data_IF_676016403004
#
_entry.id   IF_676016403004
#
_cell.length_a   1.000
_cell.length_b   1.000
_cell.length_c   1.000
_cell.angle_alpha   90.00
_cell.angle_beta   90.00
_cell.angle_gamma   90.00
#
_symmetry.space_group_name_H-M   'P 1'
#
loop_
_entity.id
_entity.type
_entity.pdbx_description
1 polymer ?
#
# COMPACT_ATOMS: atom_id res chain seq x y z
N UNK A 1 -21.61 -54.27 24.84
CA UNK A 1 -20.42 -53.70 24.45
C UNK A 1 -20.29 -53.22 23.29
N UNK A 2 -20.55 -51.39 23.24
CA UNK A 2 -20.51 -51.18 22.10
C UNK A 2 -19.59 -50.18 21.57
N UNK A 3 -18.76 -50.86 21.26
CA UNK A 3 -17.55 -49.78 20.43
C UNK A 3 -17.77 -48.58 19.51
N UNK A 4 -17.57 -47.63 20.18
CA UNK A 4 -17.61 -46.05 19.06
C UNK A 4 -16.43 -46.27 18.68
N UNK A 5 -16.67 -46.25 16.94
CA UNK A 5 -15.42 -45.55 16.61
C UNK A 5 -14.95 -44.25 15.96
N UNK A 6 -14.49 -43.25 16.54
CA UNK A 6 -14.07 -41.97 16.12
C UNK A 6 -13.31 -42.12 15.12
N UNK A 7 -13.98 -41.62 13.81
CA UNK A 7 -12.71 -41.30 13.02
C UNK A 7 -12.81 -40.08 12.78
N UNK A 8 -11.14 -39.97 13.22
CA UNK A 8 -9.91 -38.48 13.28
C UNK A 8 -9.95 -38.40 11.36
N UNK A 9 -10.89 -37.34 11.08
CA UNK A 9 -10.19 -36.33 9.95
C UNK A 9 -9.46 -35.64 10.13
N UNK A 10 -8.25 -36.32 9.27
CA UNK A 10 -6.88 -35.76 9.05
C UNK A 10 -7.22 -34.74 8.09
N UNK A 11 -7.30 -33.36 8.34
CA UNK A 11 -6.94 -32.14 7.32
C UNK A 11 -5.77 -31.75 6.85
N UNK A 12 -5.24 -32.88 6.05
CA UNK A 12 -4.36 -32.48 5.22
C UNK A 12 -3.92 -30.80 4.82
N UNK A 13 -3.45 -30.19 5.25
CA UNK A 13 -2.83 -28.20 4.79
C UNK A 13 -1.98 -28.52 4.04
N UNK A 14 -2.79 -28.70 2.46
CA UNK A 14 -1.54 -28.67 1.93
C UNK A 14 -0.65 -27.18 1.89
N UNK A 15 0.69 -27.62 2.03
CA UNK A 15 1.61 -26.18 2.18
C UNK A 15 2.02 -25.70 0.49
N UNK A 16 1.16 -24.95 -0.42
CA UNK A 16 1.86 -24.34 -2.01
C UNK A 16 3.11 -24.15 -1.58
N UNK A 17 4.05 -24.56 -2.13
CA UNK A 17 5.27 -23.48 -2.20
C UNK A 17 4.70 -22.10 -3.09
N UNK A 18 5.89 -21.24 -2.95
CA UNK A 18 5.54 -20.25 -3.51
C UNK A 18 5.91 -20.36 -4.56
N UNK A 19 4.43 -19.25 -5.55
CA UNK A 19 4.39 -19.57 -6.98
C UNK A 19 3.94 -18.78 -7.30
N UNK A 20 5.59 -18.27 -8.70
CA UNK A 20 5.74 -17.39 -9.56
C UNK A 20 4.53 -18.02 -10.71
N UNK A 21 3.72 -17.70 -11.05
CA UNK A 21 2.55 -17.97 -12.19
C UNK A 21 2.44 -16.94 -13.15
N UNK A 22 3.22 -17.38 -14.56
CA UNK A 22 2.92 -16.58 -15.81
C UNK A 22 1.90 -16.74 -16.80
N UNK A 23 0.46 -15.86 -16.60
CA UNK A 23 -0.23 -15.96 -17.52
C UNK A 23 -1.11 -14.97 -18.37
N UNK A 24 -1.98 -14.95 -18.81
CA UNK A 24 -2.43 -14.64 -19.95
C UNK A 24 -4.47 -14.28 -19.87
N UNK A 25 -4.91 -13.12 -20.18
CA UNK A 25 -6.17 -13.29 -20.00
C UNK A 25 -6.77 -11.96 -21.16
N UNK A 26 -7.57 -11.90 -22.25
CA UNK A 26 -7.72 -10.98 -23.15
C UNK A 26 -9.10 -10.12 -22.50
N UNK A 27 -8.78 -9.22 -22.69
CA UNK A 27 -9.55 -7.75 -22.37
C UNK A 27 -9.53 -7.20 -23.83
N UNK A 28 -10.89 -6.53 -24.48
CA UNK A 28 -11.25 -6.12 -25.36
C UNK A 28 -10.60 -6.57 -26.77
N UNK A 29 -10.36 -7.84 -27.04
CA UNK A 29 -9.96 -8.20 -27.82
C UNK A 29 -8.20 -8.46 -27.82
N UNK A 30 -7.52 -8.04 -27.28
CA UNK A 30 -5.73 -7.89 -26.52
C UNK A 30 -5.79 -8.96 -25.36
N UNK A 31 -5.09 -9.84 -25.77
CA UNK A 31 -4.40 -10.77 -24.56
C UNK A 31 -3.37 -10.47 -24.78
N UNK A 32 -2.94 -10.48 -22.96
CA UNK A 32 -2.13 -9.83 -21.95
C UNK A 32 -1.53 -10.53 -21.11
N UNK A 33 -0.22 -10.39 -21.24
CA UNK A 33 0.08 -11.30 -20.05
C UNK A 33 0.52 -10.93 -18.72
N UNK A 34 0.66 -11.34 -17.34
CA UNK A 34 0.55 -10.98 -16.18
C UNK A 34 1.90 -12.16 -15.22
N UNK A 35 2.45 -11.60 -14.40
CA UNK A 35 3.26 -12.37 -13.51
C UNK A 35 2.12 -12.34 -11.96
N UNK A 36 1.68 -13.49 -11.15
CA UNK A 36 1.34 -13.55 -9.92
C UNK A 36 2.33 -14.44 -9.40
N UNK A 37 2.73 -13.60 -8.04
CA UNK A 37 3.20 -14.12 -6.80
C UNK A 37 2.20 -14.42 -5.54
N UNK A 38 2.53 -15.65 -5.16
CA UNK A 38 1.55 -16.35 -4.26
C UNK A 38 2.73 -16.59 -3.29
N UNK A 39 2.45 -16.39 -2.36
CA UNK A 39 3.69 -16.45 -0.86
C UNK A 39 3.47 -18.04 -0.68
N UNK A 40 4.48 -18.50 0.14
CA UNK A 40 4.03 -19.58 0.33
C UNK A 40 3.03 -19.60 1.70
N UNK A 41 2.88 -18.78 2.75
CA UNK A 41 1.94 -18.80 3.82
C UNK A 41 0.62 -18.66 3.05
N UNK A 42 0.47 -18.47 1.86
CA UNK A 42 -1.11 -18.18 1.32
C UNK A 42 -1.47 -19.66 2.40
N UNK A 43 -2.97 -19.71 2.14
CA UNK A 43 -3.76 -20.86 2.94
C UNK A 43 -5.62 -20.48 1.62
N UNK A 44 -4.98 -21.29 0.57
CA UNK A 44 -6.73 -20.86 0.21
C UNK A 44 -7.55 -21.72 1.00
N UNK A 45 -9.03 -20.33 1.06
CA UNK A 45 -9.79 -20.39 1.91
C UNK A 45 -10.11 -19.47 2.91
N UNK A 46 -8.31 -19.03 3.44
CA UNK A 46 -8.51 -17.52 4.32
C UNK A 46 -8.00 -16.48 2.95
N UNK A 47 -8.82 -15.51 3.57
CA UNK A 47 -8.49 -14.07 2.54
C UNK A 47 -7.12 -13.31 2.74
N UNK A 48 -6.39 -13.58 1.62
CA UNK A 48 -5.23 -12.40 1.73
C UNK A 48 -5.44 -10.72 0.60
N UNK A 49 -4.81 -10.31 1.27
CA UNK A 49 -4.94 -9.13 0.61
C UNK A 49 -3.94 -9.17 -0.79
N UNK A 50 -4.58 -8.35 -2.14
CA UNK A 50 -3.93 -8.00 -3.26
C UNK A 50 -3.01 -6.95 -3.82
N UNK A 51 -1.57 -6.98 -4.34
CA UNK A 51 -1.27 -6.05 -4.71
C UNK A 51 -0.92 -5.71 -6.08
N UNK A 52 -1.34 -4.92 -6.88
CA UNK A 52 -0.85 -4.58 -8.08
C UNK A 52 0.46 -3.84 -8.34
N UNK A 53 1.26 -4.43 -8.60
CA UNK A 53 2.75 -3.57 -8.82
C UNK A 53 2.85 -3.58 -10.41
N UNK A 54 2.64 -1.87 -10.66
CA UNK A 54 3.02 -1.62 -12.28
C UNK A 54 4.31 -0.93 -12.58
N UNK A 55 4.54 -1.77 -13.73
CA UNK A 55 6.09 -1.62 -14.31
C UNK A 55 5.47 -0.04 -14.96
N UNK A 56 7.16 0.56 -14.92
CA UNK A 56 7.93 1.74 -15.70
C UNK A 56 7.56 1.43 -17.57
N UNK A 57 7.37 2.63 -18.24
CA UNK A 57 7.37 2.50 -19.91
C UNK A 57 8.99 1.88 -20.08
N UNK A 58 9.16 1.06 -21.01
CA UNK A 58 9.30 0.36 -22.11
C UNK A 58 9.80 -0.51 -20.70
N UNK A 59 9.76 -0.63 -19.64
CA UNK A 59 9.94 -2.20 -19.01
C UNK A 59 8.53 -3.05 -18.86
N UNK A 60 9.19 -4.31 -18.14
CA UNK A 60 8.22 -5.40 -18.24
C UNK A 60 7.53 -5.83 -16.87
N UNK A 61 6.55 -6.65 -16.89
CA UNK A 61 5.89 -7.38 -15.60
C UNK A 61 7.11 -7.85 -14.77
N UNK A 62 8.11 -8.18 -15.32
CA UNK A 62 9.15 -9.41 -14.61
C UNK A 62 10.36 -8.40 -14.29
N UNK A 63 10.64 -7.12 -14.79
CA UNK A 63 11.52 -6.22 -14.58
C UNK A 63 10.80 -5.16 -13.48
N UNK A 64 9.60 -5.12 -13.28
CA UNK A 64 9.45 -4.27 -11.88
C UNK A 64 9.45 -5.07 -10.45
N UNK A 65 8.84 -6.50 -11.19
CA UNK A 65 8.92 -7.58 -10.03
C UNK A 65 10.14 -8.25 -9.53
N UNK A 66 11.05 -7.62 -9.96
CA UNK A 66 13.07 -7.90 -9.72
C UNK A 66 13.35 -6.35 -9.09
N UNK A 67 12.94 -5.68 -9.54
CA UNK A 67 13.36 -4.14 -8.79
C UNK A 67 12.57 -4.07 -7.37
N UNK A 68 11.60 -4.26 -7.13
CA UNK A 68 10.96 -3.80 -6.13
C UNK A 68 10.54 -4.46 -5.12
N UNK A 69 11.24 -5.45 -4.69
CA UNK A 69 11.30 -6.32 -4.03
C UNK A 69 9.83 -6.85 -2.87
N UNK A 70 8.91 -6.36 -3.53
CA UNK A 70 7.69 -6.26 -2.88
C UNK A 70 7.34 -8.64 -2.93
N UNK A 71 7.94 -9.36 -3.47
CA UNK A 71 7.96 -10.52 -3.30
C UNK A 71 8.05 -11.24 -2.07
N UNK A 72 9.67 -11.08 -1.87
CA UNK A 72 10.03 -11.19 -0.51
C UNK A 72 9.33 -10.34 0.83
N UNK A 73 8.99 -9.03 0.59
CA UNK A 73 7.89 -8.48 1.92
C UNK A 73 6.37 -9.13 1.75
N UNK A 74 5.78 -9.75 0.37
CA UNK A 74 4.64 -10.97 0.64
C UNK A 74 5.06 -12.09 1.27
N UNK A 75 5.99 -12.71 1.27
CA UNK A 75 6.23 -14.21 2.10
C UNK A 75 6.73 -13.39 3.67
N UNK A 76 6.53 -12.32 3.95
CA UNK A 76 6.46 -11.95 5.22
C UNK A 76 5.11 -11.68 5.70
N UNK A 77 4.69 -10.81 4.81
CA UNK A 77 3.59 -10.35 5.15
C UNK A 77 1.78 -10.57 4.72
N UNK A 78 2.61 -12.25 3.72
CA UNK A 78 1.22 -13.10 3.32
C UNK A 78 0.41 -12.22 2.30
N UNK A 79 0.35 -11.50 1.95
CA UNK A 79 -0.67 -10.63 0.57
C UNK A 79 0.26 -11.43 -0.62
N UNK A 80 -0.79 -11.68 -1.78
CA UNK A 80 -0.67 -11.85 -3.03
C UNK A 80 -0.28 -10.57 -3.74
N UNK A 81 0.71 -10.86 -5.08
CA UNK A 81 1.31 -9.88 -5.38
C UNK A 81 0.90 -9.95 -7.53
N UNK A 82 0.36 -8.98 -8.15
CA UNK A 82 -0.11 -9.10 -9.45
C UNK A 82 1.26 -8.36 -10.31
N UNK A 83 1.71 -8.57 -11.46
CA UNK A 83 2.64 -7.55 -11.75
C UNK A 83 1.84 -8.03 -13.51
N UNK A 84 1.17 -6.93 -14.02
CA UNK A 84 0.51 -6.42 -15.27
C UNK A 84 1.68 -6.22 -16.08
N UNK A 85 1.58 -6.38 -17.38
CA UNK A 85 1.91 -5.95 -18.75
C UNK A 85 0.90 -4.90 -19.29
N UNK A 86 1.57 -3.59 -19.43
CA UNK A 86 1.30 -3.01 -20.39
C UNK A 86 1.13 -3.66 -21.79
N UNK A 87 0.43 -2.60 -22.52
CA UNK A 87 0.89 -2.68 -24.32
C UNK A 87 1.50 -2.07 -24.55
N UNK A 88 2.83 -2.93 -25.79
CA UNK A 88 4.00 -2.99 -25.75
C UNK A 88 5.12 -2.30 -24.76
N UNK A 89 4.46 -2.76 -23.62
CA UNK A 89 5.32 -2.31 -22.06
C UNK A 89 5.24 -0.79 -21.80
N UNK A 90 3.64 0.01 -22.14
CA UNK A 90 3.10 0.93 -22.22
C UNK A 90 1.93 1.03 -21.13
N UNK A 91 1.69 2.01 -20.62
CA UNK A 91 0.07 1.84 -20.34
C UNK A 91 -0.22 3.63 -20.66
N UNK A 92 -2.03 3.70 -21.01
CA UNK A 92 -2.55 4.60 -21.75
C UNK A 92 -3.07 5.25 -20.42
N UNK A 93 -1.74 6.44 -20.02
CA UNK A 93 -1.91 7.23 -19.18
C UNK A 93 -2.69 8.94 -19.35
N UNK A 94 -3.23 8.38 -20.79
CA UNK A 94 -3.57 10.12 -21.43
C UNK A 94 -2.36 10.72 -21.82
N UNK A 95 -0.96 10.24 -21.97
CA UNK A 95 -0.14 10.89 -22.27
C UNK A 95 -0.04 11.66 -23.63
N UNK A 96 0.62 12.56 -24.04
CA UNK A 96 0.86 13.09 -25.51
C UNK A 96 2.27 12.42 -26.26
N UNK A 97 2.69 11.64 -25.14
CA UNK A 97 4.39 10.97 -25.81
C UNK A 97 3.55 9.86 -26.75
N UNK A 98 5.20 9.73 -27.66
CA UNK A 98 4.75 8.75 -28.64
C UNK A 98 5.27 7.57 -28.11
N UNK A 99 4.69 6.28 -28.07
CA UNK A 99 4.64 5.27 -27.07
C UNK A 99 3.82 4.71 -26.35
N UNK A 100 2.87 5.74 -25.90
CA UNK A 100 1.72 5.62 -24.76
C UNK A 100 0.63 4.68 -25.68
N UNK A 101 0.13 3.61 -24.97
CA UNK A 101 -0.32 2.83 -24.75
C UNK A 101 -2.13 3.77 -24.94
N UNK A 102 -2.86 3.28 -26.05
CA UNK A 102 -4.51 3.70 -26.24
C UNK A 102 -5.54 2.63 -25.69
N UNK A 103 -5.49 1.46 -25.04
CA UNK A 103 -5.76 0.43 -24.74
C UNK A 103 -6.82 0.66 -23.68
N UNK A 104 -7.53 -0.26 -23.26
CA UNK A 104 -8.10 0.11 -21.87
C UNK A 104 -7.41 -0.82 -20.71
N UNK A 105 -6.28 0.29 -20.11
CA UNK A 105 -5.40 -0.23 -19.03
C UNK A 105 -6.89 -0.15 -17.81
N UNK A 106 -7.75 0.48 -17.77
CA UNK A 106 -8.08 0.33 -16.71
C UNK A 106 -9.48 -0.68 -16.44
N UNK A 107 -9.81 -0.83 -17.29
CA UNK A 107 -10.85 -2.00 -17.65
C UNK A 107 -10.05 -3.37 -17.58
N UNK A 108 -8.71 -3.62 -18.36
CA UNK A 108 -7.78 -4.78 -18.37
C UNK A 108 -7.48 -4.95 -16.46
N UNK A 109 -6.63 -3.96 -16.05
CA UNK A 109 -6.68 -4.28 -14.43
C UNK A 109 -8.38 -4.50 -13.38
N UNK A 110 -8.75 -3.68 -13.68
CA UNK A 110 -10.64 -4.12 -13.63
C UNK A 110 -10.77 -5.82 -13.81
N UNK A 111 -10.61 -6.16 -15.21
CA UNK A 111 -10.89 -7.81 -15.52
C UNK A 111 -9.52 -8.98 -14.98
N UNK A 112 -8.44 -8.19 -14.90
CA UNK A 112 -7.39 -9.08 -13.78
C UNK A 112 -7.59 -9.55 -12.39
N UNK A 113 -8.29 -8.28 -11.93
CA UNK A 113 -8.20 -8.13 -10.59
C UNK A 113 -9.30 -8.98 -10.38
N UNK A 114 -10.56 -9.17 -11.16
CA UNK A 114 -11.91 -10.20 -10.83
C UNK A 114 -11.10 -11.54 -11.44
N UNK A 115 -10.79 -11.96 -11.93
CA UNK A 115 -9.83 -13.06 -12.73
C UNK A 115 -9.31 -13.86 -11.13
N UNK A 116 -8.31 -12.84 -10.81
CA UNK A 116 -7.63 -13.58 -9.32
C UNK A 116 -8.59 -13.42 -7.97
N UNK A 117 -9.37 -12.65 -8.14
CA UNK A 117 -10.43 -13.01 -7.11
C UNK A 117 -11.22 -14.35 -7.14
N UNK A 118 -11.69 -14.61 -8.74
CA UNK A 118 -12.30 -16.03 -9.14
C UNK A 118 -11.05 -17.42 -8.56
N UNK A 119 -9.87 -16.95 -9.01
CA UNK A 119 -8.75 -18.23 -9.03
C UNK A 119 -8.30 -18.13 -7.17
N UNK A 120 -8.31 -17.29 -6.35
CA UNK A 120 -7.52 -17.05 -4.61
C UNK A 120 -8.40 -16.27 -3.92
N UNK A 121 -8.27 -16.80 -3.24
CA UNK A 121 -8.98 -16.25 -1.58
C UNK A 121 -8.80 -14.60 -1.32
N UNK A 122 -9.23 -13.83 -2.09
CA UNK A 122 -8.92 -12.36 -1.88
C UNK A 122 -9.33 -11.77 -1.07
N UNK A 123 -8.77 -11.09 -0.12
CA UNK A 123 -9.91 -10.12 0.69
C UNK A 123 -9.95 -8.75 -0.44
N UNK A 124 -11.64 -8.83 -0.39
CA UNK A 124 -11.73 -7.58 -1.66
C UNK A 124 -11.61 -6.36 -0.85
N UNK A 125 -11.55 -5.90 0.41
CA UNK A 125 -11.48 -4.90 0.78
C UNK A 125 -10.41 -4.39 0.97
N UNK A 126 -9.26 -5.45 0.86
CA UNK A 126 -7.97 -5.18 0.59
C UNK A 126 -6.83 -5.27 -0.59
N UNK A 127 -7.86 -4.18 -1.53
CA UNK A 127 -6.64 -4.69 -2.75
C UNK A 127 -6.22 -3.02 -3.14
N UNK A 128 -5.14 -2.89 -4.06
CA UNK A 128 -4.17 -2.24 -3.81
C UNK A 128 -3.44 -1.62 -5.03
N UNK A 129 -3.08 -0.70 -5.68
CA UNK A 129 -2.55 -0.53 -6.80
C UNK A 129 -0.82 0.32 -6.62
N UNK A 130 -0.02 0.00 -6.90
CA UNK A 130 1.43 0.86 -7.09
C UNK A 130 2.16 0.86 -8.58
N UNK A 131 2.75 1.38 -8.72
CA UNK A 131 3.92 1.82 -9.72
C UNK A 131 4.83 2.95 -9.90
N UNK A 132 5.95 2.14 -10.71
CA UNK A 132 7.50 3.17 -10.91
C UNK A 132 7.06 3.98 -12.57
N UNK A 133 6.76 5.25 -12.07
CA UNK A 133 6.81 5.91 -13.69
C UNK A 133 5.90 5.91 -14.27
N UNK A 134 5.73 5.52 -15.33
CA UNK A 134 4.58 5.47 -16.45
C UNK A 134 3.24 4.12 -15.11
N UNK A 135 3.97 3.39 -14.25
CA UNK A 135 2.92 2.59 -13.54
C UNK A 135 2.65 3.42 -12.64
N UNK A 136 3.04 4.41 -11.93
CA UNK A 136 3.17 5.31 -10.92
C UNK A 136 1.96 6.36 -11.82
N UNK A 137 1.82 7.00 -13.19
CA UNK A 137 0.69 7.32 -13.41
C UNK A 137 -0.72 6.62 -13.22
N UNK A 138 -0.17 5.09 -13.87
CA UNK A 138 -1.87 4.67 -14.20
C UNK A 138 -1.95 3.92 -12.41
N UNK A 139 -1.13 4.22 -11.59
CA UNK A 139 -2.00 4.02 -10.23
C UNK A 139 -3.08 5.08 -10.08
N UNK A 140 -2.69 6.53 -10.15
CA UNK A 140 -3.17 7.67 -9.94
C UNK A 140 -4.54 7.46 -11.28
N UNK A 141 -4.35 6.90 -12.21
CA UNK A 141 -5.40 6.78 -13.14
C UNK A 141 -6.67 5.81 -12.63
N UNK A 142 -5.77 4.63 -11.63
CA UNK A 142 -6.90 3.75 -11.19
C UNK A 142 -7.82 4.43 -10.00
N UNK A 143 -6.46 5.32 -9.45
CA UNK A 143 -7.54 5.79 -8.29
C UNK A 143 -8.72 6.50 -8.31
N UNK A 144 -8.69 7.39 -9.86
CA UNK A 144 -9.62 8.17 -10.31
C UNK A 144 -10.63 7.85 -11.46
N UNK A 145 -10.45 6.59 -11.96
CA UNK A 145 -11.11 6.49 -12.86
C UNK A 145 -11.62 5.15 -13.08
N UNK A 146 -11.44 4.27 -11.45
CA UNK A 146 -11.76 2.71 -12.10
C UNK A 146 -13.07 2.59 -10.95
N UNK A 147 -13.92 2.20 -11.67
CA UNK A 147 -15.30 1.67 -11.24
C UNK A 147 -15.46 0.74 -10.17
N UNK A 148 -13.65 0.02 -10.23
CA UNK A 148 -13.71 -0.75 -8.93
C UNK A 148 -12.50 -0.11 -7.49
N UNK A 149 -13.30 -0.49 -6.77
CA UNK A 149 -12.41 -0.13 -4.85
C UNK A 149 -10.50 -0.66 -5.51
N UNK A 150 -10.21 0.13 -5.11
CA UNK A 150 -8.63 -0.23 -4.70
C UNK A 150 -8.59 0.84 -3.33
N UNK A 151 -8.36 0.24 -2.46
CA UNK A 151 -8.27 0.85 -0.80
C UNK A 151 -7.40 1.92 -1.12
N UNK A 152 -6.03 1.72 -1.55
CA UNK A 152 -4.86 2.91 -1.35
C UNK A 152 -4.48 2.62 -2.84
N UNK A 153 -3.62 3.57 -3.34
CA UNK A 153 -3.10 3.60 -4.40
C UNK A 153 -1.57 4.37 -3.92
N UNK A 154 -0.38 3.78 -4.52
CA UNK A 154 0.44 4.67 -4.49
C UNK A 154 1.36 4.78 -5.71
N UNK A 155 2.10 5.87 -5.94
CA UNK A 155 2.86 6.38 -7.04
C UNK A 155 4.35 6.67 -6.46
N UNK A 156 5.12 5.90 -7.70
CA UNK A 156 6.75 6.13 -7.13
C UNK A 156 7.65 6.58 -8.59
N UNK A 157 8.23 8.07 -8.35
CA UNK A 157 8.11 8.60 -9.80
C UNK A 157 7.46 9.11 -11.05
N UNK A 158 6.21 9.16 -10.23
CA UNK A 158 5.00 9.46 -11.33
C UNK A 158 4.02 10.45 -10.48
N UNK A 159 3.30 11.29 -11.66
CA UNK A 159 2.67 11.55 -12.09
C UNK A 159 1.21 11.65 -12.13
N UNK A 160 0.29 12.91 -12.71
CA UNK A 160 -0.95 12.79 -13.49
C UNK A 160 -0.31 13.79 -15.01
N UNK A 161 -0.88 13.24 -16.20
CA UNK A 161 -0.86 14.00 -17.30
C UNK A 161 -2.04 14.86 -17.10
N UNK A 162 -1.46 15.97 -17.57
CA UNK A 162 -2.35 17.32 -18.47
C UNK A 162 -3.60 16.36 -18.54
N UNK A 163 -3.85 15.65 -19.75
CA UNK A 163 -5.19 15.08 -20.48
C UNK A 163 -5.87 14.29 -19.39
N UNK A 164 -5.40 13.72 -18.49
CA UNK A 164 -6.08 13.01 -17.16
C UNK A 164 -6.87 13.97 -16.26
N UNK A 165 -6.25 14.99 -16.23
CA UNK A 165 -6.82 15.88 -15.25
C UNK A 165 -8.18 16.07 -14.82
N UNK A 166 -9.22 16.16 -16.23
CA UNK A 166 -10.63 16.35 -16.13
C UNK A 166 -11.38 15.32 -16.13
N UNK A 167 -10.43 13.84 -16.18
CA UNK A 167 -11.13 12.71 -15.77
C UNK A 167 -10.92 11.98 -14.53
N UNK A 168 -10.27 12.42 -13.92
CA UNK A 168 -9.99 12.26 -12.16
C UNK A 168 -11.24 12.79 -11.56
N UNK A 169 -11.81 11.78 -11.16
CA UNK A 169 -13.11 12.07 -10.81
C UNK A 169 -13.56 10.55 -9.79
N UNK A 170 -12.90 10.12 -8.65
CA UNK A 170 -13.16 9.25 -8.24
C UNK A 170 -14.48 9.10 -7.26
N UNK A 171 -14.52 7.30 -7.93
CA UNK A 171 -16.04 6.95 -7.36
C UNK A 171 -15.63 5.97 -6.33
N UNK A 172 -14.58 6.29 -5.54
CA UNK A 172 -13.94 5.62 -3.97
C UNK A 172 -13.00 6.64 -3.18
N UNK A 173 -13.13 6.60 -1.92
CA UNK A 173 -12.12 7.41 -1.06
C UNK A 173 -10.35 6.64 -1.03
N UNK A 174 -9.89 6.32 -2.16
CA UNK A 174 -8.20 5.49 -1.78
C UNK A 174 -7.85 6.60 -0.73
N UNK A 175 -6.43 5.72 0.35
CA UNK A 175 -5.66 6.01 0.59
C UNK A 175 -4.67 6.76 -0.76
N UNK A 176 -4.10 7.92 -0.91
CA UNK A 176 -3.04 7.86 -2.25
C UNK A 176 -1.54 8.35 -1.55
N UNK A 177 -0.79 7.46 -1.66
CA UNK A 177 0.90 7.84 -1.47
C UNK A 177 1.93 8.18 -2.47
N UNK A 178 2.34 9.45 -2.75
CA UNK A 178 3.30 9.95 -3.36
C UNK A 178 4.91 9.79 -2.94
N UNK A 179 5.24 9.26 -3.71
CA UNK A 179 6.99 8.80 -3.56
C UNK A 179 7.78 10.15 -4.68
N UNK A 180 8.86 10.66 -4.33
CA UNK A 180 9.45 11.50 -5.41
C UNK A 180 10.38 12.42 -5.41
N UNK A 181 11.38 12.30 -6.26
CA UNK A 181 12.93 13.07 -5.39
C UNK A 181 12.67 14.08 -6.07
N UNK A 182 13.23 15.25 -5.80
CA UNK A 182 13.44 16.30 -6.35
C UNK A 182 14.70 17.21 -7.36
N UNK A 183 15.24 15.85 -7.46
CA UNK A 183 15.93 15.96 -8.61
C UNK A 183 15.95 15.24 -9.99
N UNK A 184 14.37 14.99 -9.72
CA UNK A 184 14.12 13.34 -11.18
C UNK A 184 14.00 14.94 -12.46
N UNK A 185 14.86 14.06 -13.79
CA UNK A 185 15.23 14.74 -14.64
C UNK A 185 14.17 14.15 -15.36
N UNK A 186 13.49 12.94 -15.50
CA UNK A 186 12.24 12.22 -16.12
C UNK A 186 11.30 12.25 -16.10
N UNK A 187 10.50 12.38 -14.58
CA UNK A 187 9.55 13.31 -14.42
C UNK A 187 9.32 14.34 -13.42
N UNK A 188 9.69 15.16 -14.00
CA UNK A 188 10.21 16.81 -13.45
C UNK A 188 9.37 16.90 -12.04
N UNK A 189 9.58 16.65 -10.84
CA UNK A 189 9.21 17.04 -9.58
C UNK A 189 8.30 18.61 -10.01
N UNK A 190 8.45 19.70 -10.21
CA UNK A 190 7.71 20.87 -10.82
C UNK A 190 6.95 20.34 -11.41
N UNK A 191 6.82 19.28 -12.60
CA UNK A 191 5.65 19.03 -13.99
C UNK A 191 6.37 19.40 -15.26
N UNK A 192 5.66 19.60 -16.01
CA UNK A 192 6.24 19.94 -17.68
C UNK A 192 5.41 19.89 -18.26
N UNK A 193 5.20 20.32 -19.40
CA UNK A 193 4.24 19.81 -20.74
C UNK A 193 4.56 18.86 -21.26
N UNK A 194 5.59 18.47 -20.92
CA UNK A 194 5.76 16.78 -21.12
C UNK A 194 5.79 15.42 -19.82
N UNK A 195 5.61 16.12 -19.03
CA UNK A 195 5.67 15.05 -17.84
C UNK A 195 3.93 15.28 -16.90
N UNK A 196 3.73 16.25 -16.82
CA UNK A 196 2.53 16.57 -16.46
C UNK A 196 2.48 17.48 -15.09
N UNK A 197 1.28 17.01 -14.80
CA UNK A 197 1.20 17.92 -12.97
C UNK A 197 2.56 17.84 -12.43
N UNK A 198 3.26 18.71 -11.60
CA UNK A 198 3.90 19.09 -10.51
C UNK A 198 3.57 18.13 -9.38
N UNK A 199 4.25 17.61 -8.40
CA UNK A 199 4.10 16.63 -7.44
C UNK A 199 2.95 17.60 -6.80
N UNK A 200 3.48 19.18 -6.21
CA UNK A 200 2.13 19.72 -5.40
C UNK A 200 0.90 19.92 -6.04
N UNK A 201 1.17 19.91 -7.63
CA UNK A 201 -0.52 19.87 -8.34
C UNK A 201 -1.16 18.74 -8.18
N UNK A 202 -0.53 17.82 -8.28
CA UNK A 202 -1.25 16.28 -7.73
C UNK A 202 -1.88 16.17 -6.23
N UNK A 203 -0.58 16.50 -4.96
CA UNK A 203 -1.26 16.43 -4.08
C UNK A 203 -2.41 17.63 -3.60
N UNK A 204 -2.74 18.64 -4.39
CA UNK A 204 -3.66 19.60 -4.53
C UNK A 204 -4.91 19.09 -5.09
N UNK A 205 -4.73 18.42 -6.32
CA UNK A 205 -5.59 17.88 -6.74
C UNK A 205 -6.13 16.26 -5.95
N UNK A 206 -5.64 15.85 -5.19
CA UNK A 206 -6.27 14.73 -4.57
C UNK A 206 -6.62 15.23 -2.87
N UNK A 207 -5.83 16.52 -2.49
CA UNK A 207 -6.51 16.61 -0.99
C UNK A 207 -8.13 17.39 -1.59
N UNK A 208 -7.78 17.90 -2.53
CA UNK A 208 -9.46 18.60 -3.30
C UNK A 208 -10.32 17.25 -3.56
N UNK A 209 -10.05 16.16 -3.91
CA UNK A 209 -11.13 15.66 -4.68
C UNK A 209 -11.36 14.46 -2.90
N UNK A 210 -10.92 14.48 -2.08
CA UNK A 210 -10.81 13.50 -1.30
C UNK A 210 -11.01 14.74 0.38
N UNK A 211 -11.19 16.25 0.12
CA UNK A 211 -11.50 17.16 1.08
C UNK A 211 -10.71 16.94 2.29
N UNK A 212 -9.70 16.80 2.44
CA UNK A 212 -8.53 16.74 3.12
C UNK A 212 -7.83 18.08 3.92
N UNK A 213 -7.32 17.98 4.77
CA UNK A 213 -6.90 19.08 5.96
C UNK A 213 -5.97 19.76 5.38
N UNK A 214 -5.81 21.26 4.96
CA UNK A 214 -4.54 21.17 4.44
C UNK A 214 -4.10 22.79 5.77
N UNK A 215 -3.03 23.14 5.87
CA UNK A 215 -1.65 22.73 5.54
C UNK A 215 -1.17 21.22 5.80
N UNK A 216 -0.50 20.24 5.10
CA UNK A 216 -0.18 19.15 6.15
C UNK A 216 0.71 19.03 7.15
N UNK A 217 0.93 17.91 7.77
CA UNK A 217 1.45 17.83 8.97
C UNK A 217 3.14 17.45 8.16
N UNK A 218 4.00 18.08 8.35
CA UNK A 218 5.63 17.92 7.68
C UNK A 218 6.03 17.30 8.92
N UNK A 219 6.87 16.02 8.78
CA UNK A 219 7.62 15.96 9.53
C UNK A 219 8.76 14.92 9.05
N UNK A 220 10.48 14.98 9.40
CA UNK A 220 11.51 14.41 8.57
C UNK A 220 11.63 12.72 9.08
N UNK A 221 11.18 11.97 8.02
CA UNK A 221 11.56 10.77 8.16
C UNK A 221 13.31 10.33 7.96
N UNK A 222 13.84 10.88 7.10
CA UNK A 222 15.40 10.94 7.67
C UNK A 222 16.37 11.87 7.41
N UNK A 223 17.75 11.98 7.32
CA UNK A 223 18.21 13.49 6.48
C UNK A 223 17.76 14.06 5.62
N UNK A 224 17.33 12.93 4.59
CA UNK A 224 17.28 13.61 2.66
C UNK A 224 15.39 13.50 2.57
N UNK A 225 14.74 12.76 3.45
CA UNK A 225 13.58 12.49 3.32
C UNK A 225 12.52 13.30 4.37
N UNK A 226 12.06 13.93 3.78
CA UNK A 226 10.21 14.31 4.36
C UNK A 226 9.30 13.61 3.60
N UNK A 227 8.39 13.43 5.13
CA UNK A 227 7.05 12.72 4.96
C UNK A 227 6.27 13.95 5.23
N UNK A 228 4.97 14.20 4.23
CA UNK A 228 4.14 15.36 4.24
C UNK A 228 2.78 14.64 4.68
N UNK A 229 1.90 14.63 5.98
CA UNK A 229 0.43 14.19 5.62
C UNK A 229 -0.45 14.97 5.94
N UNK A 230 -1.40 14.86 4.45
CA UNK A 230 -2.32 15.84 4.56
C UNK A 230 -3.83 14.56 5.37
N UNK A 231 -4.45 15.28 5.94
CA UNK A 231 -5.52 14.05 7.18
C UNK A 231 -5.91 15.22 8.37
N UNK A 232 -7.16 15.41 8.43
CA UNK A 232 -8.50 13.80 7.90
C UNK A 232 -8.79 14.49 6.80
N UNK A 233 -9.13 13.50 6.02
CA UNK A 233 -10.41 13.24 4.47
C UNK A 233 -11.55 13.58 4.48
N UNK A 234 -11.89 13.03 3.53
CA UNK A 234 -13.61 12.51 3.42
C UNK A 234 -13.35 11.13 3.84
N UNK A 235 -13.95 10.07 4.45
CA UNK A 235 -14.19 8.82 4.91
C UNK A 235 -13.15 8.39 5.32
N UNK A 236 -12.24 7.34 5.28
CA UNK A 236 -10.78 6.73 5.71
C UNK A 236 -9.88 7.36 4.75
N UNK A 237 -9.60 8.16 3.63
CA UNK A 237 -8.64 8.47 3.27
C UNK A 237 -7.63 9.39 3.65
N UNK A 238 -6.60 9.35 3.48
CA UNK A 238 -5.30 10.40 3.75
C UNK A 238 -4.27 10.49 2.43
N UNK A 239 -3.91 11.65 2.03
CA UNK A 239 -2.78 12.13 1.01
C UNK A 239 -0.96 12.01 1.58
N UNK A 240 -0.46 11.46 1.64
CA UNK A 240 0.49 11.20 1.89
C UNK A 240 1.77 11.46 0.76
N UNK A 241 3.19 12.41 1.03
CA UNK A 241 3.61 12.72 0.18
C UNK A 241 5.42 11.93 0.91
N UNK A 242 5.91 11.03 0.39
CA UNK A 242 7.61 11.20 0.97
C UNK A 242 8.31 12.12 -0.47
N UNK A 243 8.82 13.28 0.22
CA UNK A 243 9.52 13.80 -0.32
C UNK A 243 11.17 13.35 -0.10
N UNK A 244 12.13 13.54 -1.63
CA UNK A 244 13.18 12.60 -1.41
C UNK A 244 13.92 13.67 -1.39
N UNK A 245 14.38 14.49 -0.82
CA UNK A 245 15.70 15.75 -1.56
C UNK A 245 16.93 15.44 -2.46
N UNK A 246 17.37 15.80 -3.33
CA UNK A 246 18.09 15.51 -4.65
C UNK A 246 17.71 14.15 -5.19
N UNK A 247 16.65 13.48 -5.16
CA UNK A 247 16.28 11.82 -4.96
C UNK A 247 16.05 12.11 -7.08
N UNK A 248 16.99 11.18 -7.72
CA UNK A 248 16.35 11.32 -9.26
C UNK A 248 15.28 10.18 -9.64
N UNK A 249 14.74 9.95 -10.83
CA UNK A 249 13.85 8.84 -11.31
C UNK A 249 14.44 7.40 -11.07
N UNK A 250 14.08 6.90 -9.48
CA UNK A 250 14.34 5.91 -9.36
C UNK A 250 13.45 5.28 -8.19
N UNK A 251 13.05 3.78 -8.59
CA UNK A 251 12.98 2.88 -7.12
C UNK A 251 13.06 3.00 -5.80
N UNK A 252 13.26 3.64 -4.78
CA UNK A 252 13.94 3.66 -3.90
C UNK A 252 14.19 2.24 -3.04
N UNK A 253 15.33 1.38 -2.60
CA UNK A 253 15.40 0.75 -1.77
C UNK A 253 16.33 0.22 -0.92
N UNK A 254 16.73 1.27 -0.41
CA UNK A 254 17.69 1.54 0.36
C UNK A 254 17.21 1.31 2.06
N UNK A 255 18.17 1.09 2.73
CA UNK A 255 17.98 0.45 4.22
C UNK A 255 17.65 1.75 4.94
N UNK A 256 17.60 2.64 4.66
CA UNK A 256 17.34 4.11 5.18
C UNK A 256 16.33 4.64 4.54
N UNK A 257 15.89 4.13 3.31
CA UNK A 257 14.19 4.34 2.55
C UNK A 257 14.17 3.46 1.88
N UNK A 258 12.88 2.33 2.04
CA UNK A 258 12.69 1.73 0.79
C UNK A 258 11.32 2.12 0.43
N UNK A 259 10.61 2.23 -0.66
CA UNK A 259 9.31 2.47 -1.15
C UNK A 259 8.33 1.39 -0.82
N UNK A 260 8.91 0.33 -0.81
CA UNK A 260 8.21 -0.98 -1.00
C UNK A 260 7.55 -1.50 0.55
N UNK A 261 8.83 -0.93 1.42
CA UNK A 261 8.38 -1.01 2.73
C UNK A 261 7.23 -0.14 3.39
N UNK A 262 7.34 1.31 2.75
CA UNK A 262 6.17 2.53 3.06
C UNK A 262 5.12 1.71 2.36
N UNK A 263 5.14 1.87 0.91
CA UNK A 263 3.80 1.65 0.50
C UNK A 263 3.06 0.53 1.58
N UNK A 264 3.46 -0.68 1.48
CA UNK A 264 2.83 -1.84 2.25
C UNK A 264 2.64 -1.43 3.71
N UNK A 265 3.10 -0.39 4.06
CA UNK A 265 3.14 -0.29 5.65
C UNK A 265 1.92 1.10 5.23
N UNK A 266 1.82 2.15 4.77
CA UNK A 266 0.59 2.69 4.05
C UNK A 266 -0.77 1.76 3.67
N UNK A 267 -0.40 1.32 2.82
CA UNK A 267 -1.55 0.27 2.18
C UNK A 267 -2.41 -0.35 3.42
N UNK A 268 -1.87 -0.62 4.54
CA UNK A 268 -2.63 -1.76 5.91
C UNK A 268 -3.74 -0.82 6.80
N UNK A 269 -3.22 0.34 6.02
CA UNK A 269 -3.76 1.37 6.68
C UNK A 269 -5.78 1.32 6.23
N UNK A 270 -5.71 0.90 5.21
CA UNK A 270 -7.11 1.41 4.01
C UNK A 270 -7.58 -0.17 3.83
N UNK A 271 -8.96 0.13 3.80
CA UNK A 271 -9.91 -1.09 3.32
C UNK A 271 -11.27 -0.32 2.52
N UNK A 272 -11.65 -1.02 1.11
CA UNK A 272 -12.70 -0.38 0.61
C UNK A 272 -13.92 -1.01 1.49
N UNK A 273 -14.43 0.44 2.04
CA UNK A 273 -15.68 0.07 3.07
C UNK A 273 -16.88 0.22 1.80
N UNK A 274 -18.05 -0.06 2.07
CA UNK A 274 -18.82 -0.07 1.26
C UNK A 274 -19.17 1.81 1.75
N UNK A 275 -19.61 1.93 0.89
CA UNK A 275 -20.47 3.55 0.71
C UNK A 275 -21.53 3.18 1.67
N UNK A 276 -21.94 3.25 2.68
CA UNK A 276 -23.03 2.78 3.82
C UNK A 276 -23.29 4.85 3.94
N UNK A 277 -23.94 5.31 3.39
CA UNK A 277 -24.14 6.57 3.62
C UNK A 277 -24.90 6.49 4.89
N UNK A 278 -24.63 6.40 6.21
CA UNK A 278 -24.83 6.55 7.32
C UNK A 278 -23.96 7.48 8.53
N UNK A 279 -24.82 8.51 8.69
CA UNK A 279 -24.47 9.71 9.97
C UNK A 279 -23.46 9.31 10.56
N UNK A 280 -22.66 10.13 10.45
CA UNK A 280 -21.29 10.20 11.38
C UNK A 280 -21.35 9.54 12.89
N UNK A 281 -21.00 8.20 12.79
CA UNK A 281 -20.30 7.75 14.03
C UNK A 281 -18.83 8.22 14.69
N UNK A 282 -18.39 8.22 15.84
CA UNK A 282 -17.27 9.03 16.05
C UNK A 282 -16.14 8.11 15.43
N UNK A 283 -15.22 8.86 14.64
CA UNK A 283 -14.26 7.73 13.92
C UNK A 283 -13.72 7.03 15.10
N UNK A 284 -12.98 6.26 15.03
CA UNK A 284 -11.97 5.52 15.87
C UNK A 284 -10.58 6.38 15.83
N UNK A 285 -10.49 6.98 17.63
CA UNK A 285 -9.25 7.23 17.40
C UNK A 285 -7.72 6.76 17.36
N UNK A 286 -7.31 7.46 15.72
CA UNK A 286 -6.13 6.74 15.67
C UNK A 286 -5.20 7.06 16.61
N UNK A 287 -4.58 5.05 16.29
CA UNK A 287 -3.64 5.35 17.44
C UNK A 287 -2.46 5.42 16.95
N UNK A 288 -1.34 6.07 17.67
CA UNK A 288 -0.64 7.36 17.38
C UNK A 288 1.06 7.10 18.00
N UNK A 289 1.80 6.53 18.07
CA UNK A 289 3.14 6.36 19.00
C UNK A 289 3.96 7.33 19.14
N UNK A 290 4.61 7.96 20.37
CA UNK A 290 5.63 8.72 19.94
C UNK A 290 6.03 9.03 21.91
N UNK A 291 7.31 9.02 22.03
CA UNK A 291 8.55 9.53 20.93
C UNK A 291 8.63 8.22 19.80
N UNK A 292 8.77 8.38 18.72
CA UNK A 292 9.03 7.13 17.72
C UNK A 292 10.09 7.34 16.75
N UNK A 293 11.55 7.78 16.58
CA UNK A 293 12.55 6.62 17.96
C UNK A 293 12.36 6.85 19.43
N UNK A 294 12.20 5.86 20.37
CA UNK A 294 11.64 5.85 21.69
C UNK A 294 13.27 5.53 22.81
N UNK A 295 13.12 6.28 23.57
CA UNK A 295 14.59 6.23 24.55
C UNK A 295 13.79 4.94 25.91
N UNK A 296 13.17 5.59 26.49
CA UNK A 296 12.79 4.42 28.04
C UNK A 296 11.47 4.24 28.02
N UNK A 297 10.47 4.81 27.10
CA UNK A 297 8.99 4.78 27.08
C UNK A 297 8.77 5.38 25.94
N UNK A 298 7.65 4.88 25.36
CA UNK A 298 6.50 5.12 24.32
C UNK A 298 5.20 5.44 24.90
N UNK A 299 4.43 6.51 24.17
CA UNK A 299 3.22 7.36 24.48
C UNK A 299 2.99 6.52 23.49
N UNK A 300 1.06 5.80 23.92
CA UNK A 300 0.13 5.45 23.16
C UNK A 300 -1.26 5.93 22.84
N UNK A 301 -1.77 6.86 22.27
CA UNK A 301 -2.76 7.54 21.70
C UNK A 301 -3.92 6.92 21.24
N UNK A 302 -5.03 6.54 21.35
CA UNK A 302 -6.62 6.59 20.91
C UNK A 302 -6.90 5.04 20.94
N UNK A 303 -6.21 4.80 22.56
CA UNK A 303 -6.66 3.40 23.02
C UNK A 303 -8.17 3.48 23.23
N UNK A 304 -9.24 2.58 23.28
CA UNK A 304 -10.62 2.15 23.42
C UNK A 304 -10.14 1.88 25.32
N UNK A 305 -10.02 2.76 26.41
CA UNK A 305 -9.52 2.10 27.57
C UNK A 305 -8.18 1.49 28.12
N UNK A 306 -8.29 0.66 28.97
CA UNK A 306 -7.45 -0.52 29.57
C UNK A 306 -7.25 -0.84 28.26
N UNK A 307 -5.98 -1.35 27.33
CA UNK A 307 -6.18 -2.05 25.97
C UNK A 307 -4.58 -3.13 26.72
N UNK A 308 -4.64 -4.35 26.52
CA UNK A 308 -3.57 -5.35 26.33
C UNK A 308 -2.42 -4.74 24.95
N UNK A 309 -1.61 -5.55 25.48
CA UNK A 309 -0.52 -4.82 24.30
C UNK A 309 0.79 -6.18 24.94
N UNK A 310 1.21 -6.61 23.37
CA UNK A 310 2.44 -7.63 23.58
C UNK A 310 3.86 -6.53 22.44
N UNK A 311 5.13 -6.47 22.73
CA UNK A 311 6.37 -5.94 22.08
C UNK A 311 6.75 -7.31 21.05
N UNK A 312 7.39 -7.25 20.22
CA UNK A 312 7.81 -8.46 19.37
C UNK A 312 8.52 -7.86 19.15
N UNK A 313 10.08 -8.43 18.67
CA UNK A 313 11.25 -8.22 18.38
C UNK A 313 11.52 -8.96 16.49
N UNK A 314 12.23 -8.31 16.26
CA UNK A 314 11.97 -8.98 14.51
C UNK A 314 12.30 -10.14 14.36
N UNK A 315 12.38 -11.01 15.70
CA UNK A 315 12.59 -12.45 15.46
C UNK A 315 11.60 -13.26 15.62
N UNK A 316 10.25 -12.49 15.82
CA UNK A 316 9.12 -12.63 16.26
C UNK A 316 8.81 -13.17 17.71
N UNK A 317 9.35 -12.81 18.65
CA UNK A 317 9.83 -13.40 19.75
C UNK A 317 9.00 -12.13 21.01
N UNK A 318 7.90 -12.42 21.29
CA UNK A 318 7.64 -12.02 22.69
C UNK A 318 8.88 -10.91 23.35
N UNK A 319 9.24 -9.81 23.89
CA UNK A 319 9.86 -9.30 24.35
C UNK A 319 9.29 -8.65 25.97
N UNK A 320 8.17 -8.04 25.64
CA UNK A 320 7.20 -7.45 26.68
C UNK A 320 5.81 -7.88 26.42
N UNK A 321 5.07 -7.94 27.65
CA UNK A 321 3.45 -7.66 27.50
C UNK A 321 3.25 -7.06 28.45
N UNK A 322 1.77 -6.15 28.76
CA UNK A 322 1.12 -5.73 29.92
C UNK A 322 0.08 -5.35 28.91
N UNK A 323 -0.91 -4.28 29.82
CA UNK A 323 -1.99 -3.65 30.32
C UNK A 323 -1.57 -1.75 30.09
N UNK A 324 -1.42 -1.46 28.86
CA UNK A 324 -1.69 -0.02 28.23
C UNK A 324 -2.99 1.05 28.99
N UNK A 325 -2.50 1.45 30.08
CA UNK A 325 -3.24 2.11 30.48
C UNK A 325 -3.42 3.89 30.94
N UNK A 326 -4.46 4.83 30.81
CA UNK A 326 -4.85 5.91 29.98
C UNK A 326 -4.52 6.79 29.01
N UNK A 327 -4.87 7.56 28.63
CA UNK A 327 -4.82 8.31 28.07
C UNK A 327 -4.09 9.67 27.89
N UNK A 328 -2.74 9.35 27.22
CA UNK A 328 -2.03 8.83 26.60
C UNK A 328 -1.35 7.45 27.36
N UNK A 329 -1.70 6.29 27.01
CA UNK A 329 -1.19 4.73 27.80
C UNK A 329 0.49 4.98 28.07
N UNK A 330 1.38 4.99 28.83
CA UNK A 330 2.68 4.53 28.50
C UNK A 330 2.86 3.46 28.85
N UNK A 331 3.86 2.99 27.76
CA UNK A 331 4.34 1.82 27.75
C UNK A 331 5.66 2.34 28.21
N UNK A 332 6.59 1.41 28.77
CA UNK A 332 8.12 1.38 29.49
C UNK A 332 8.58 0.35 28.41
N UNK A 333 10.43 1.06 28.16
CA UNK A 333 10.79 0.20 26.97
C UNK A 333 12.21 0.46 27.77
N UNK A 334 12.60 0.12 29.16
CA UNK A 334 13.74 -0.06 29.77
C UNK A 334 13.83 -1.19 30.15
N UNK A 335 15.39 -1.60 29.62
CA UNK A 335 16.27 -2.74 30.12
C UNK A 335 15.77 -3.62 28.59
N UNK A 336 15.01 -2.92 27.58
CA UNK A 336 15.04 -3.93 26.50
C UNK A 336 16.28 -3.47 25.15
N UNK A 337 16.88 -3.91 24.16
CA UNK A 337 17.59 -3.39 23.64
C UNK A 337 17.30 -2.91 22.98
N UNK A 338 18.22 -1.72 22.03
CA UNK A 338 18.13 -1.07 20.64
C UNK A 338 17.69 -1.63 19.75
N UNK A 339 16.89 -1.20 18.95
CA UNK A 339 16.02 -1.93 17.51
C UNK A 339 14.55 -1.96 17.39
N UNK A 340 14.35 -2.05 16.33
CA UNK A 340 12.84 -2.33 16.10
C UNK A 340 12.26 -3.26 16.56
N UNK A 341 11.02 -2.66 16.69
CA UNK A 341 10.13 -3.73 17.58
C UNK A 341 8.45 -3.73 17.14
N UNK A 342 7.84 -4.35 16.85
CA UNK A 342 6.37 -4.09 16.91
C UNK A 342 5.25 -4.31 17.99
N UNK A 343 4.52 -3.45 18.14
CA UNK A 343 3.75 -3.05 19.33
C UNK A 343 2.27 -3.77 18.62
N UNK A 344 2.30 -4.93 19.01
CA UNK A 344 0.38 -5.92 19.09
C UNK A 344 -0.49 -5.14 20.06
N UNK A 345 -1.75 -5.23 19.44
CA UNK A 345 -2.43 -5.08 20.42
C UNK A 345 -3.87 -6.28 20.15
N UNK A 346 -4.15 -6.54 20.92
CA UNK A 346 -4.95 -7.99 20.70
C UNK A 346 -6.35 -7.81 20.95
N UNK A 347 -7.11 -6.54 20.70
CA UNK A 347 -7.99 -6.11 20.61
C UNK A 347 -9.20 -6.38 19.42
N UNK A 348 -8.65 -7.94 18.74
CA UNK A 348 -9.09 -7.87 17.51
C UNK A 348 -9.15 -7.35 15.97
N UNK A 349 -8.94 -5.85 16.16
CA UNK A 349 -8.27 -5.59 14.86
C UNK A 349 -7.28 -5.62 14.55
N UNK A 350 -6.09 -6.47 14.14
CA UNK A 350 -5.16 -7.04 13.93
C UNK A 350 -3.96 -6.19 14.09
N UNK A 351 -4.13 -4.81 14.81
CA UNK A 351 -3.43 -3.16 14.32
C UNK A 351 -1.91 -3.79 15.02
N UNK A 352 -1.08 -3.44 14.34
CA UNK A 352 0.22 -3.69 14.78
C UNK A 352 0.99 -2.05 14.61
N UNK A 353 1.98 -1.59 15.67
CA UNK A 353 2.30 -0.59 15.49
C UNK A 353 4.28 -0.88 15.36
N UNK A 354 4.91 -0.32 14.60
CA UNK A 354 6.25 0.02 14.76
C UNK A 354 6.89 0.55 15.72
N UNK A 355 7.54 0.55 16.63
CA UNK A 355 8.23 1.18 17.26
C UNK A 355 9.84 0.92 17.30
N UNK A 356 10.99 2.42 17.66
CA UNK A 356 12.74 1.66 17.53
C UNK A 356 12.68 2.50 18.27
N UNK A 357 13.41 1.21 19.03
CA UNK A 357 13.83 1.87 20.58
C UNK A 357 15.19 2.24 20.00
N UNK A 358 15.95 3.34 20.68
CA UNK A 358 17.45 3.82 20.70
C UNK A 358 18.14 4.22 22.03
#
# INVERSE_FOLDING_TARGET
MTHSLITLFVVSASTIASAQVSSTISHNGITRDHITYVPTSYVQGTPAPLVFVMHGFTQSASAIMNATDFNALAELEGFIVAYPNGVNNGWNTNSPFPGGSTADDVGYIGALRDTLIAAFSIDTTRIYACGFSAGGYMSHKLGCESPKCFAAIASVSGTINNGAVAACAPQHTPGVLQIHGTSDFVVSYNGSIFSGLGVQDVLDLWTSNLACATPPLVTPYNATVEQQVYAPCNGNASVVHYKIDGGGHTWPTGSTFSATDVIWDFFQGFTCGDISTTTAEALPQELALWPNPAEEAVFIQGLAGNTAYTLIDVTGRSVRSGIAVGEPARIDLTGLRDGTYVLRLPDGSGRALRLLKQ
#
